data_IF_678474734499
#
_entry.id   IF_678474734499
#
_cell.length_a   1.000
_cell.length_b   1.000
_cell.length_c   1.000
_cell.angle_alpha   90.00
_cell.angle_beta   90.00
_cell.angle_gamma   90.00
#
_symmetry.space_group_name_H-M   'P 1'
#
loop_
_entity.id
_entity.type
_entity.pdbx_description
1 polymer ?
#
# COMPACT_ATOMS: atom_id res chain seq x y z
N UNK A 1 -21.65 13.21 12.31
CA UNK A 1 -21.14 11.69 11.89
C UNK A 1 -21.13 11.20 13.06
N UNK A 2 -21.53 10.01 13.40
CA UNK A 2 -21.63 9.31 14.24
C UNK A 2 -20.20 8.86 15.09
N UNK A 3 -20.08 9.12 16.46
CA UNK A 3 -18.47 8.82 16.81
C UNK A 3 -17.93 7.28 16.76
N UNK A 4 -19.05 6.41 16.88
CA UNK A 4 -18.80 5.05 16.35
C UNK A 4 -18.00 4.71 14.92
N UNK A 5 -18.74 5.16 14.18
CA UNK A 5 -17.89 5.25 12.42
C UNK A 5 -16.37 6.21 12.90
N UNK A 6 -16.57 7.32 12.95
CA UNK A 6 -14.81 8.32 13.22
C UNK A 6 -14.16 7.17 13.58
N UNK A 7 -14.44 5.84 14.76
CA UNK A 7 -13.11 5.25 15.60
C UNK A 7 -13.10 4.14 14.85
N UNK A 8 -13.93 3.72 14.31
CA UNK A 8 -13.81 2.56 13.21
C UNK A 8 -12.97 2.75 11.80
N UNK A 9 -13.57 3.96 11.36
CA UNK A 9 -12.33 4.11 10.54
C UNK A 9 -11.50 4.43 10.77
N UNK A 10 -10.82 5.03 11.89
CA UNK A 10 -9.43 5.77 12.48
C UNK A 10 -8.77 4.18 12.29
N UNK A 11 -9.31 2.81 13.07
CA UNK A 11 -8.20 1.95 13.65
C UNK A 11 -8.23 1.26 12.21
N UNK A 12 -9.25 1.34 10.68
CA UNK A 12 -8.91 0.81 9.99
C UNK A 12 -7.82 1.77 8.85
N UNK A 13 -8.04 2.57 9.06
CA UNK A 13 -6.61 3.33 8.78
C UNK A 13 -5.08 3.45 8.98
N UNK A 14 -5.21 3.28 10.60
CA UNK A 14 -4.01 2.50 11.39
C UNK A 14 -3.63 1.35 11.19
N UNK A 15 -4.57 0.46 10.78
CA UNK A 15 -4.11 -1.24 10.25
C UNK A 15 -3.52 -1.29 9.27
N UNK A 16 -4.53 -0.67 8.04
CA UNK A 16 -4.53 -1.12 6.51
C UNK A 16 -3.17 0.16 6.15
N UNK A 17 -2.86 1.01 6.37
CA UNK A 17 -1.85 1.91 5.71
C UNK A 17 -0.31 1.03 6.26
N UNK A 18 -0.02 0.84 6.93
CA UNK A 18 0.87 0.43 7.58
C UNK A 18 1.63 -1.32 6.52
N UNK A 19 0.16 -1.51 6.55
CA UNK A 19 0.11 -3.02 5.54
C UNK A 19 0.46 -2.53 3.71
N UNK A 20 -0.46 -1.67 3.30
CA UNK A 20 -0.33 -1.22 2.37
C UNK A 20 1.08 -0.79 1.68
N UNK A 21 1.69 0.42 2.66
CA UNK A 21 2.59 0.41 2.47
C UNK A 21 4.14 -0.60 2.57
N UNK A 22 3.88 -1.82 3.82
CA UNK A 22 4.54 -2.64 3.25
C UNK A 22 4.73 -3.68 1.78
N UNK A 23 3.20 -3.55 1.33
CA UNK A 23 2.80 -4.09 -0.04
C UNK A 23 3.62 -3.32 -0.84
N UNK A 24 3.82 -2.13 -0.92
CA UNK A 24 4.47 -1.10 -2.03
C UNK A 24 5.76 -1.18 -1.87
N UNK A 25 6.43 -1.36 -0.61
CA UNK A 25 7.87 -1.90 -0.31
C UNK A 25 8.35 -3.00 -1.01
N UNK A 26 7.85 -4.04 -0.49
CA UNK A 26 8.16 -5.10 -1.04
C UNK A 26 8.10 -4.98 -2.74
N UNK A 27 6.92 -5.01 -3.13
CA UNK A 27 7.17 -4.71 -5.18
C UNK A 27 8.12 -3.84 -5.38
N UNK A 28 8.00 -2.69 -4.73
CA UNK A 28 9.31 -1.97 -5.67
C UNK A 28 10.60 -2.21 -5.06
N UNK A 29 10.85 -3.34 -3.79
CA UNK A 29 12.55 -3.84 -3.74
C UNK A 29 12.75 -5.17 -4.90
N UNK A 30 11.00 -5.67 -4.95
CA UNK A 30 11.17 -6.82 -6.44
C UNK A 30 11.28 -6.02 -7.34
N UNK A 31 11.02 -5.18 -7.40
CA UNK A 31 11.14 -4.67 -8.82
C UNK A 31 12.28 -3.67 -9.00
N UNK A 32 12.96 -3.33 -8.15
CA UNK A 32 14.35 -2.71 -8.38
C UNK A 32 15.61 -3.85 -8.13
N UNK A 33 15.04 -5.11 -7.42
CA UNK A 33 15.98 -5.98 -7.74
C UNK A 33 15.90 -6.87 -8.46
N UNK A 34 15.25 -7.19 -9.93
CA UNK A 34 15.10 -7.50 -11.01
C UNK A 34 16.03 -7.48 -12.36
N UNK A 35 17.68 -8.35 -11.43
CA UNK A 35 18.24 -8.91 -12.73
C UNK A 35 17.66 -9.41 -14.26
N UNK A 36 18.24 -9.93 -15.06
CA UNK A 36 18.14 -10.21 -16.68
C UNK A 36 16.98 -11.20 -16.42
N UNK A 37 16.54 -11.82 -15.53
CA UNK A 37 15.27 -13.07 -15.14
C UNK A 37 13.91 -12.60 -14.78
N UNK A 38 13.25 -12.59 -15.62
CA UNK A 38 11.95 -12.47 -15.48
C UNK A 38 11.62 -14.30 -15.15
N UNK A 39 10.40 -14.07 -13.56
CA UNK A 39 9.92 -14.89 -13.64
C UNK A 39 8.00 -14.43 -12.66
N UNK A 40 7.30 -15.44 -13.14
CA UNK A 40 6.35 -15.05 -12.81
C UNK A 40 5.54 -13.97 -11.85
N UNK A 41 6.50 -14.61 -10.97
CA UNK A 41 6.62 -13.63 -9.47
C UNK A 41 6.95 -12.19 -9.44
N UNK A 42 7.86 -11.95 -10.58
CA UNK A 42 8.03 -10.73 -10.97
C UNK A 42 7.52 -9.77 -11.47
N UNK A 43 6.92 -10.44 -12.34
CA UNK A 43 5.59 -9.85 -13.44
C UNK A 43 4.63 -9.73 -12.74
N UNK A 44 3.94 -10.30 -11.68
CA UNK A 44 3.12 -10.03 -10.77
C UNK A 44 3.42 -8.75 -9.54
N UNK A 45 4.71 -8.45 -9.26
CA UNK A 45 5.17 -7.33 -8.45
C UNK A 45 4.97 -6.36 -9.15
N UNK A 46 5.49 -6.83 -10.84
CA UNK A 46 5.56 -5.44 -11.35
C UNK A 46 4.17 -4.47 -11.84
N UNK A 47 3.57 -5.44 -12.21
CA UNK A 47 2.17 -5.22 -12.01
C UNK A 47 1.58 -4.93 -11.29
N UNK A 48 1.56 -5.03 -9.91
CA UNK A 48 1.16 -4.81 -8.40
C UNK A 48 1.96 -3.44 -7.76
N UNK A 49 3.01 -3.28 -8.62
CA UNK A 49 4.24 -2.03 -8.40
C UNK A 49 3.42 -0.46 -8.11
N UNK A 50 2.63 -0.60 -9.49
CA UNK A 50 1.76 1.00 -9.39
C UNK A 50 0.45 0.89 -9.01
N UNK A 51 -0.21 -0.22 -9.03
CA UNK A 51 -1.31 0.13 -8.72
C UNK A 51 -1.24 0.14 -6.36
N UNK A 52 -0.24 -0.78 -6.03
CA UNK A 52 -0.12 -0.74 -4.67
C UNK A 52 0.89 0.92 -4.28
N UNK A 53 1.61 1.29 -4.85
CA UNK A 53 2.09 2.67 -4.83
C UNK A 53 1.22 3.61 -4.58
N UNK A 54 -0.21 3.89 -6.06
CA UNK A 54 -1.25 4.44 -6.12
C UNK A 54 -2.51 4.63 -4.79
N UNK A 55 -2.15 3.10 -4.02
CA UNK A 55 -3.47 2.82 -2.95
C UNK A 55 -2.52 3.54 -1.73
N UNK A 56 -1.04 2.71 -1.79
CA UNK A 56 -0.33 3.35 -0.35
C UNK A 56 -0.50 4.84 0.02
N UNK A 57 -0.58 5.66 -1.53
CA UNK A 57 -0.20 6.79 -1.63
C UNK A 57 -1.53 7.62 -1.01
N UNK A 58 -2.82 7.05 -1.28
CA UNK A 58 -4.04 7.53 -1.06
C UNK A 58 -4.44 7.04 0.08
N UNK A 59 -3.88 6.22 1.07
CA UNK A 59 -4.07 5.69 2.37
C UNK A 59 -3.39 6.82 3.02
N UNK A 60 -2.15 7.32 2.88
CA UNK A 60 -1.19 7.71 3.53
C UNK A 60 -2.02 9.51 3.77
N UNK A 61 -2.52 9.68 2.34
CA UNK A 61 -2.55 11.28 2.21
C UNK A 61 -4.23 11.09 2.79
N UNK A 62 -4.97 9.75 2.91
CA UNK A 62 -6.06 10.09 3.63
C UNK A 62 -5.61 9.86 5.13
N UNK A 63 -4.98 9.11 5.73
CA UNK A 63 -4.47 9.35 7.26
C UNK A 63 -4.07 10.41 7.49
N UNK A 64 -2.98 11.34 7.41
CA UNK A 64 -2.67 12.39 7.32
C UNK A 64 -3.42 13.74 7.29
N UNK A 65 -4.21 13.60 6.26
CA UNK A 65 -5.46 14.69 6.61
C UNK A 65 -6.57 14.58 7.58
N UNK A 66 -6.85 13.08 8.19
CA UNK A 66 -8.09 12.52 8.84
C UNK A 66 -7.55 12.68 10.55
N UNK A 67 -5.81 13.04 10.72
CA UNK A 67 -5.35 12.83 12.07
C UNK A 67 -4.25 14.34 11.61
#
# INVERSE_FOLDING_TARGET
MDIGLLQTVARALIAFTPLVVLLFLTSFLVWLGQGTRSNRFTRFCDAAMVPSGLTALALVLATLIFF
#
